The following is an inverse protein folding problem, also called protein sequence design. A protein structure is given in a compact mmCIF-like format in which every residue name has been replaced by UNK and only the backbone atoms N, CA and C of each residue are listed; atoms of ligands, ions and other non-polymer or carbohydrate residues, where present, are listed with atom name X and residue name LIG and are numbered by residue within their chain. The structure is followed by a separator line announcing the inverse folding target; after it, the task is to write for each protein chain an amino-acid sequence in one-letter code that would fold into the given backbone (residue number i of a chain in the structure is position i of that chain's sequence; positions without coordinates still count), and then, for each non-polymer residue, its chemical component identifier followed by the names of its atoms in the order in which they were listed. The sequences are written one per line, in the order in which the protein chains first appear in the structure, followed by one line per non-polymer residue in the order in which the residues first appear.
data_IF_835916843121
#
_entry.id   IF_835916843121
#
_cell.length_a   1.000
_cell.length_b   1.000
_cell.length_c   1.000
_cell.angle_alpha   90.00
_cell.angle_beta   90.00
_cell.angle_gamma   90.00
#
_symmetry.space_group_name_H-M   'P 1'
#
loop_
_entity.id
_entity.type
_entity.pdbx_description
1 polymer ?
#
# COMPACT_ATOMS: atom_id res chain seq x y z
N UNK A 1 -6.44 -10.77 2.03
CA UNK A 1 -4.71 -11.16 1.80
C UNK A 1 -4.04 -11.36 0.62
N UNK A 2 -4.50 -13.12 0.44
CA UNK A 2 -3.98 -13.66 -0.58
C UNK A 2 -3.93 -13.29 -2.32
N UNK A 3 -5.02 -12.23 -2.57
CA UNK A 3 -4.95 -11.40 -3.79
C UNK A 3 -4.19 -10.59 -3.75
N UNK A 4 -3.17 -9.59 -2.68
CA UNK A 4 -2.59 -8.84 -2.73
C UNK A 4 -1.26 -9.42 -2.80
N UNK A 5 -0.90 -10.29 -2.30
CA UNK A 5 0.76 -11.03 -2.70
C UNK A 5 0.77 -11.38 -3.79
N UNK A 6 -0.65 -11.99 -4.74
CA UNK A 6 -0.08 -12.32 -6.22
C UNK A 6 -0.32 -11.15 -7.09
N UNK A 7 -0.69 -9.94 -6.85
CA UNK A 7 -0.63 -8.92 -7.86
C UNK A 7 0.27 -7.80 -7.30
N UNK A 8 0.93 -7.93 -5.90
CA UNK A 8 2.47 -7.35 -5.60
C UNK A 8 3.47 -7.09 -6.57
N UNK A 9 3.52 -8.48 -6.82
CA UNK A 9 4.76 -8.64 -8.12
C UNK A 9 4.54 -7.57 -9.18
N UNK A 10 3.57 -7.82 -9.59
CA UNK A 10 3.63 -6.36 -11.12
C UNK A 10 4.05 -5.17 -10.63
N UNK A 11 3.87 -4.46 -9.51
CA UNK A 11 4.18 -2.81 -9.15
C UNK A 11 5.48 -2.84 -8.20
N UNK A 12 6.16 -4.18 -7.91
CA UNK A 12 7.08 -4.29 -7.44
C UNK A 12 8.26 -4.79 -8.73
N UNK A 13 8.00 -5.31 -9.89
CA UNK A 13 8.73 -5.19 -11.01
C UNK A 13 9.11 -3.76 -11.78
N UNK A 14 7.59 -3.21 -11.98
CA UNK A 14 7.80 -1.88 -12.36
C UNK A 14 8.63 -1.18 -11.45
N UNK A 15 8.45 -1.22 -10.07
CA UNK A 15 9.36 -0.40 -9.33
C UNK A 15 10.64 -0.26 -9.27
N UNK A 16 11.53 -1.87 -9.76
CA UNK A 16 12.21 -2.19 -9.75
C UNK A 16 13.17 -1.62 -11.17
N UNK A 17 12.27 -1.71 -11.66
CA UNK A 17 12.63 -1.64 -13.44
C UNK A 17 12.93 -0.07 -13.30
N UNK A 18 12.43 0.84 -12.85
CA UNK A 18 12.62 2.68 -12.57
C UNK A 18 14.18 2.86 -12.46
N UNK A 19 14.61 3.93 -13.49
CA UNK A 19 16.11 4.48 -13.66
C UNK A 19 17.16 4.40 -12.44
N UNK A 20 15.88 4.81 -11.50
CA UNK A 20 16.36 5.46 -10.44
C UNK A 20 15.82 4.09 -9.62
N UNK A 21 15.98 3.26 -9.64
CA UNK A 21 15.80 2.14 -8.48
C UNK A 21 17.31 1.38 -8.00
N UNK A 22 18.04 1.80 -8.52
CA UNK A 22 19.60 1.47 -7.99
C UNK A 22 19.92 2.00 -6.67
N UNK A 23 19.65 3.01 -6.60
CA UNK A 23 20.03 3.96 -5.43
C UNK A 23 19.21 3.48 -3.95
N UNK A 24 18.17 2.34 -4.50
CA UNK A 24 17.17 1.95 -3.26
C UNK A 24 17.40 0.15 -3.14
N UNK A 25 18.09 -0.36 -3.83
CA UNK A 25 18.24 -1.14 -4.17
C UNK A 25 18.57 -2.40 -3.09
N UNK A 26 19.90 -1.88 -2.41
CA UNK A 26 20.00 -2.57 -1.62
C UNK A 26 20.26 -1.65 -0.27
N UNK A 27 20.82 -2.08 1.23
CA UNK A 27 20.80 -0.93 2.20
C UNK A 27 21.70 -0.23 2.07
N UNK A 28 21.79 0.91 2.53
CA UNK A 28 23.10 1.48 3.06
C UNK A 28 24.37 1.09 3.57
N UNK A 29 25.34 1.39 2.96
CA UNK A 29 26.23 0.64 3.69
C UNK A 29 27.11 1.82 4.56
N UNK A 30 27.12 1.85 5.68
CA UNK A 30 27.65 2.39 6.82
C UNK A 30 29.62 3.43 6.72
N UNK A 31 29.94 2.94 5.51
CA UNK A 31 31.22 3.08 5.40
C UNK A 31 31.24 4.27 3.70
N UNK A 32 29.98 4.10 3.05
CA UNK A 32 29.65 5.07 1.75
C UNK A 32 28.84 6.20 2.28
N UNK A 33 28.40 6.27 3.79
CA UNK A 33 27.68 6.98 3.81
C UNK A 33 27.63 7.31 5.84
N UNK A 34 28.31 8.04 6.07
CA UNK A 34 28.84 8.50 7.45
C UNK A 34 27.47 9.19 8.34
N UNK A 35 27.51 8.69 9.11
CA UNK A 35 26.03 9.45 9.81
C UNK A 35 24.80 9.07 9.30
N UNK A 36 24.68 8.36 8.48
CA UNK A 36 23.25 7.78 8.13
C UNK A 36 22.34 7.40 8.92
N UNK A 37 22.89 6.32 9.53
CA UNK A 37 22.53 5.53 10.67
C UNK A 37 22.02 6.44 12.03
N UNK A 38 22.73 7.72 12.45
CA UNK A 38 22.79 8.74 13.03
C UNK A 38 21.17 9.52 12.91
N UNK A 39 21.23 9.91 11.84
CA UNK A 39 20.23 10.87 11.11
C UNK A 39 18.61 9.51 10.63
N UNK A 40 18.78 8.35 10.21
CA UNK A 40 17.72 7.19 9.49
C UNK A 40 17.68 6.35 10.90
N UNK A 41 16.61 6.40 11.50
CA UNK A 41 16.49 5.34 12.88
C UNK A 41 15.76 4.32 12.19
N UNK A 42 14.71 4.10 10.84
CA UNK A 42 14.62 3.37 10.51
C UNK A 42 14.62 2.97 9.26
N UNK A 43 15.97 2.55 8.43
CA UNK A 43 16.23 2.50 6.97
C UNK A 43 15.18 1.46 6.63
N UNK A 44 15.30 1.42 5.32
CA UNK A 44 14.44 0.41 4.28
C UNK A 44 15.11 0.38 3.11
N UNK A 45 15.19 -0.45 2.51
CA UNK A 45 14.99 -0.58 1.05
C UNK A 45 13.91 -1.28 -0.03
N UNK A 46 14.73 -1.67 -1.10
CA UNK A 46 13.74 -2.59 -1.65
C UNK A 46 13.95 -3.57 -2.01
N UNK A 47 15.16 -4.05 -1.39
CA UNK A 47 15.88 -5.29 -0.99
C UNK A 47 14.51 -5.80 0.44
N UNK A 48 14.58 -5.00 1.60
CA UNK A 48 14.08 -5.32 2.56
C UNK A 48 12.62 -5.56 2.77
N UNK A 49 12.29 -4.39 1.62
CA UNK A 49 10.55 -4.57 1.37
C UNK A 49 10.12 -6.04 0.43
N UNK A 50 11.30 -6.21 -0.08
CA UNK A 50 10.81 -7.60 -0.94
C UNK A 50 10.70 -8.47 0.39
N UNK A 51 11.69 -8.91 1.14
CA UNK A 51 11.93 -9.73 1.82
C UNK A 51 10.78 -10.02 2.81
N UNK A 52 10.23 -9.02 3.28
CA UNK A 52 9.21 -8.29 4.59
C UNK A 52 7.73 -8.99 3.54
N UNK A 53 7.58 -8.70 2.19
CA UNK A 53 6.59 -9.06 1.12
C UNK A 53 7.08 -10.62 1.36
N UNK A 54 7.60 -11.40 0.94
CA UNK A 54 7.87 -12.84 0.99
C UNK A 54 7.34 -13.35 2.60
N UNK A 55 7.99 -12.93 3.39
CA UNK A 55 7.15 -13.45 4.65
C UNK A 55 5.95 -13.41 5.02
N UNK A 56 5.43 -12.18 4.44
CA UNK A 56 3.80 -11.72 4.68
C UNK A 56 3.62 -12.57 3.97
N UNK A 57 3.84 -13.20 2.65
CA UNK A 57 3.12 -14.25 1.98
C UNK A 57 2.90 -15.37 2.56
N UNK A 58 4.59 -15.87 3.26
CA UNK A 58 4.45 -17.33 4.04
C UNK A 58 3.34 -17.34 5.20
N UNK A 59 3.57 -16.18 5.77
CA UNK A 59 2.58 -16.09 7.12
C UNK A 59 1.19 -16.33 6.63
N UNK A 60 0.58 -15.69 5.42
CA UNK A 60 -0.74 -15.39 4.74
C UNK A 60 -0.96 -16.98 4.87
N UNK A 61 -0.19 -17.83 3.89
CA UNK A 61 -0.08 -18.88 3.60
C UNK A 61 -0.25 -19.77 4.94
N UNK A 62 0.14 -20.38 5.30
CA UNK A 62 0.08 -21.00 6.62
C UNK A 62 -1.31 -20.76 7.69
N UNK A 63 -1.52 -19.56 7.84
CA UNK A 63 -2.83 -19.56 8.14
C UNK A 63 -3.89 -19.64 7.67
N UNK A 64 -3.93 -19.76 6.41
CA UNK A 64 -4.89 -20.20 5.81
C UNK A 64 -4.82 -21.31 5.37
N UNK A 65 -4.10 -22.20 5.57
CA UNK A 65 -3.91 -23.88 5.49
C UNK A 65 -4.33 -24.49 7.23
N UNK A 66 -4.33 -23.76 8.02
CA UNK A 66 -5.00 -24.18 8.91
C UNK A 66 -6.33 -24.61 9.39
N UNK A 67 -7.05 -25.20 9.47
CA UNK A 67 -8.64 -25.99 9.74
C UNK A 67 -9.40 -25.41 10.56
N UNK A 68 -9.36 -23.76 11.15
CA UNK A 68 -10.19 -23.30 11.55
C UNK A 68 -11.52 -22.55 10.78
N UNK A 69 -12.57 -23.04 10.16
CA UNK A 69 -13.79 -23.16 10.15
C UNK A 69 -14.01 -22.92 8.68
N UNK A 70 -14.45 -23.68 8.11
CA UNK A 70 -15.51 -23.90 6.58
C UNK A 70 -14.61 -23.29 5.84
N UNK A 71 -14.68 -24.22 4.42
CA UNK A 71 -13.93 -24.19 3.20
C UNK A 71 -14.56 -23.06 2.25
N UNK A 72 -13.65 -21.83 2.70
CA UNK A 72 -13.85 -20.41 2.13
C UNK A 72 -13.35 -20.23 0.59
N UNK A 73 -14.77 -20.47 -0.38
CA UNK A 73 -14.57 -20.62 -1.64
C UNK A 73 -13.67 -18.84 -1.87
N UNK A 74 -12.93 -19.05 -3.49
CA UNK A 74 -12.68 -17.96 -4.13
C UNK A 74 -12.93 -16.44 -3.42
N UNK A 75 -12.48 -15.87 -2.55
CA UNK A 75 -13.08 -14.38 -2.05
C UNK A 75 -13.11 -14.67 -0.70
N UNK A 76 -12.78 -15.78 0.13
CA UNK A 76 -12.84 -15.97 1.48
C UNK A 76 -11.91 -14.27 1.89
N UNK A 77 -12.39 -13.72 3.21
CA UNK A 77 -11.35 -13.05 3.82
C UNK A 77 -10.77 -13.69 4.84
N UNK A 78 -9.49 -13.59 5.53
CA UNK A 78 -8.82 -14.10 6.15
C UNK A 78 -8.77 -13.27 7.23
N UNK A 79 -8.84 -13.12 8.39
CA UNK A 79 -8.21 -12.62 9.36
C UNK A 79 -6.93 -13.16 9.93
N UNK A 80 -5.86 -12.12 9.53
CA UNK A 80 -4.61 -12.47 10.72
C UNK A 80 -4.61 -11.75 11.88
N UNK A 81 -4.25 -12.35 13.10
CA UNK A 81 -4.06 -12.19 14.04
C UNK A 81 -3.09 -10.58 14.43
N UNK A 82 -3.56 -9.68 15.27
CA UNK A 82 -2.87 -8.43 15.69
C UNK A 82 -1.20 -9.26 16.06
N UNK A 83 -0.11 -9.26 14.87
CA UNK A 83 1.23 -9.69 16.47
C UNK A 83 2.20 -9.03 15.24
N UNK A 84 3.23 -8.76 16.36
CA UNK A 84 4.48 -7.88 16.06
C UNK A 84 5.57 -8.89 14.63
N UNK A 85 5.30 -10.04 14.06
CA UNK A 85 5.15 -10.97 13.04
C UNK A 85 4.71 -10.76 11.28
N UNK A 86 3.62 -9.78 11.57
CA UNK A 86 2.73 -9.44 10.37
C UNK A 86 2.86 -7.74 10.17
N UNK A 87 3.90 -7.49 11.01
CA UNK A 87 3.48 -5.62 10.63
C UNK A 87 5.59 -5.47 9.97
N UNK A 88 5.54 -4.62 9.16
CA UNK A 88 7.09 -3.77 8.78
C UNK A 88 7.99 -3.61 10.29
N UNK A 89 9.51 -3.72 10.12
CA UNK A 89 10.15 -4.29 8.64
C UNK A 89 9.84 -6.27 9.33
N UNK A 90 8.99 -6.97 9.51
CA UNK A 90 9.18 -8.23 9.42
C UNK A 90 8.09 -8.53 8.40
N UNK A 91 7.38 -8.37 8.06
CA UNK A 91 6.00 -9.02 6.99
C UNK A 91 5.45 -7.59 6.85
N UNK A 92 4.93 -7.46 5.18
CA UNK A 92 4.19 -7.11 4.43
C UNK A 92 3.07 -7.68 4.39
N UNK A 93 1.76 -7.47 4.56
CA UNK A 93 0.63 -7.69 4.19
C UNK A 93 -0.65 -7.53 3.82
N UNK A 94 -0.44 -6.57 3.45
CA UNK A 94 -1.80 -5.24 2.80
C UNK A 94 -0.65 -4.23 2.05
N UNK A 95 -1.88 -3.55 1.35
CA UNK A 95 -1.26 -2.65 0.34
C UNK A 95 -0.50 -1.03 1.16
N UNK A 96 -1.57 -1.04 1.95
CA UNK A 96 -1.17 0.46 3.19
C UNK A 96 0.73 0.06 3.51
N UNK A 97 0.70 -0.90 4.30
CA UNK A 97 2.16 -1.40 4.59
C UNK A 97 2.81 -1.09 3.95
N UNK A 98 2.94 -2.17 2.47
CA UNK A 98 3.83 -1.59 1.51
C UNK A 98 4.11 -0.07 0.91
N UNK A 99 2.79 0.47 0.95
CA UNK A 99 2.78 2.16 0.30
C UNK A 99 3.80 2.81 1.64
N UNK A 100 3.77 2.16 2.38
CA UNK A 100 4.13 2.92 3.79
C UNK A 100 5.83 3.00 3.98
N UNK A 101 6.25 1.49 3.28
CA UNK A 101 7.42 1.26 3.34
C UNK A 101 8.51 2.13 2.05
N UNK A 102 7.60 1.76 1.38
CA UNK A 102 8.33 2.74 0.05
C UNK A 102 8.08 4.20 0.09
N UNK A 103 7.49 4.77 0.95
CA UNK A 103 6.89 6.02 1.31
C UNK A 103 8.29 6.27 1.93
N UNK A 104 8.50 5.60 2.99
CA UNK A 104 9.86 5.69 4.18
C UNK A 104 11.18 5.32 3.20
N UNK A 105 11.43 5.12 2.69
CA UNK A 105 12.51 4.67 1.75
C UNK A 105 12.87 5.99 0.96
N UNK A 106 11.88 6.19 0.33
CA UNK A 106 12.04 8.20 -0.09
C UNK A 106 12.74 9.06 0.72
N UNK A 107 11.54 9.33 1.98
CA UNK A 107 11.78 10.08 2.61
C UNK A 107 13.21 9.60 3.80
N UNK A 108 13.42 8.81 4.12
CA UNK A 108 15.22 8.47 4.26
C UNK A 108 16.14 9.05 3.55
N UNK A 109 15.81 8.98 2.14
CA UNK A 109 16.78 9.34 1.04
C UNK A 109 16.74 10.93 1.44
N UNK A 110 15.85 11.74 0.99
CA UNK A 110 15.64 13.10 0.99
C UNK A 110 16.11 13.41 2.60
N UNK A 111 15.71 13.02 3.90
CA UNK A 111 16.30 13.68 4.76
C UNK A 111 17.91 13.27 5.32
N UNK A 112 18.56 12.23 4.68
CA UNK A 112 20.32 12.30 4.28
C UNK A 112 20.99 12.97 3.27
N UNK A 113 20.11 13.38 2.49
CA UNK A 113 20.69 14.47 1.53
C UNK A 113 20.12 15.86 1.14
N UNK A 114 20.15 16.43 2.52
CA UNK A 114 19.41 17.81 1.86
C UNK A 114 19.97 19.04 1.41
N UNK A 115 21.82 18.71 0.66
CA UNK A 115 21.95 19.43 -0.30
C UNK A 115 22.62 18.74 -1.27
N UNK A 116 22.04 17.78 -1.30
CA UNK A 116 22.40 17.00 -2.76
C UNK A 116 21.32 16.52 -3.74
N UNK A 117 20.87 18.26 -4.78
CA UNK A 117 20.02 18.18 -5.39
C UNK A 117 19.67 16.85 -6.20
N UNK A 118 20.95 16.36 -6.86
CA UNK A 118 20.66 15.34 -7.97
C UNK A 118 20.12 13.67 -7.36
N UNK A 119 20.50 13.84 -5.92
CA UNK A 119 20.09 12.32 -5.18
C UNK A 119 18.67 12.48 -4.93
N UNK A 120 18.09 14.14 -4.26
CA UNK A 120 17.14 14.49 -3.87
C UNK A 120 16.09 14.56 -5.31
N UNK A 121 16.37 15.05 -6.07
CA UNK A 121 15.59 14.96 -7.47
C UNK A 121 15.45 14.00 -7.95
N UNK A 122 16.38 12.63 -7.97
CA UNK A 122 16.45 11.23 -8.55
C UNK A 122 15.08 10.99 -7.52
N UNK A 123 15.00 11.10 -6.53
CA UNK A 123 14.62 10.61 -5.24
C UNK A 123 13.20 10.64 -5.27
N UNK A 124 12.94 11.91 -5.44
CA UNK A 124 11.43 13.09 -5.77
C UNK A 124 10.71 11.87 -6.79
N UNK A 125 11.65 12.14 -8.21
CA UNK A 125 11.10 11.72 -9.62
C UNK A 125 10.90 10.11 -9.41
N UNK A 126 11.19 9.27 -8.99
CA UNK A 126 10.78 8.26 -8.73
C UNK A 126 9.82 7.93 -7.54
N UNK A 127 9.71 8.88 -6.62
CA UNK A 127 8.37 8.47 -5.50
C UNK A 127 7.54 8.35 -6.32
N UNK A 128 7.00 10.24 -7.31
CA UNK A 128 5.82 10.61 -7.60
C UNK A 128 5.37 9.32 -9.07
N UNK A 129 6.06 8.68 -9.48
CA UNK A 129 6.37 7.65 -10.33
C UNK A 129 5.70 6.30 -9.60
N UNK A 130 6.08 6.26 -8.44
CA UNK A 130 5.99 4.88 -7.76
C UNK A 130 4.40 5.15 -6.91
N UNK A 131 4.66 6.46 -6.49
CA UNK A 131 3.09 6.97 -5.81
C UNK A 131 1.88 6.99 -6.74
N UNK A 132 2.12 7.10 -8.04
CA UNK A 132 0.77 7.31 -9.32
C UNK A 132 0.76 5.51 -9.42
N UNK A 133 1.49 4.66 -9.29
CA UNK A 133 1.82 3.11 -10.22
C UNK A 133 0.74 2.44 -8.80
N UNK A 134 1.62 2.45 -7.60
CA UNK A 134 0.96 2.32 -6.19
C UNK A 134 -1.16 2.68 -6.12
N UNK A 135 -0.97 3.91 -6.21
CA UNK A 135 -2.28 4.61 -6.38
C UNK A 135 -3.68 3.67 -7.84
N UNK A 136 -2.52 3.51 -8.85
CA UNK A 136 -3.74 3.09 -9.85
C UNK A 136 -3.45 1.55 -9.45
N UNK A 137 -2.41 0.87 -8.71
CA UNK A 137 -3.02 -0.48 -8.90
C UNK A 137 -3.90 -0.66 -7.35
N UNK A 138 -4.15 0.53 -6.11
CA UNK A 138 -4.48 0.11 -5.51
C UNK A 138 -6.22 0.45 -6.05
N UNK A 139 -6.33 1.56 -6.96
CA UNK A 139 -7.65 1.21 -7.33
C UNK A 139 -8.61 0.28 -8.63
N UNK A 140 -7.52 -0.26 -9.00
CA UNK A 140 -7.79 -1.70 -9.89
C UNK A 140 -7.93 -2.67 -8.93
N UNK A 141 -7.15 -2.94 -7.22
CA UNK A 141 -7.48 -4.03 -6.82
C UNK A 141 -8.05 -3.98 -5.34
N UNK A 142 -8.03 -2.75 -4.69
CA UNK A 142 -8.94 -2.51 -3.66
C UNK A 142 -10.39 -2.05 -4.04
N UNK A 143 -10.62 -2.13 -4.98
CA UNK A 143 -12.36 -2.11 -4.94
C UNK A 143 -13.53 -3.05 -4.73
N UNK A 144 -11.97 -4.46 -4.47
CA UNK A 144 -13.28 -5.81 -4.05
C UNK A 144 -13.52 -5.91 -2.49
N UNK A 145 -13.43 -4.92 -1.67
CA UNK A 145 -13.43 -5.13 -0.46
C UNK A 145 -14.08 -3.90 0.06
N UNK A 146 -15.39 -3.07 -0.38
CA UNK A 146 -16.14 -2.48 0.27
C UNK A 146 -17.36 -2.08 -0.57
N UNK A 147 -18.48 -2.53 -1.09
CA UNK A 147 -19.57 -2.30 -1.01
C UNK A 147 -20.11 -2.15 0.15
N UNK A 148 -19.75 -0.95 0.40
CA UNK A 148 -21.61 -0.26 1.67
C UNK A 148 -22.14 -0.15 0.61
N UNK A 149 -23.64 -0.94 1.23
CA UNK A 149 -24.70 -0.40 1.01
C UNK A 149 -25.07 0.67 1.20
N UNK A 150 -25.00 1.97 0.26
CA UNK A 150 -25.53 3.02 0.47
C UNK A 150 -27.15 2.98 0.29
N UNK A 151 -27.97 2.32 1.36
CA UNK A 151 -29.58 2.27 0.77
C UNK A 151 -29.58 4.11 1.15
N UNK A 152 -30.43 4.64 -0.24
CA UNK A 152 -30.81 5.73 -0.75
C UNK A 152 -32.32 5.23 -0.91
N UNK A 153 -32.83 5.99 0.28
CA UNK A 153 -34.14 6.12 0.52
C UNK A 153 -34.79 7.03 -0.54
N UNK A 154 -35.37 6.71 -1.49
CA UNK A 154 -36.21 7.80 -2.64
C UNK A 154 -36.92 8.71 -2.08
N UNK A 155 -36.71 9.61 -1.79
CA UNK A 155 -37.81 11.31 -1.17
C UNK A 155 -38.86 11.17 -2.34
N UNK A 156 -40.02 10.51 -1.85
CA UNK A 156 -41.34 11.12 -2.68
C UNK A 156 -41.54 12.32 -2.64
N UNK A 157 -41.11 13.10 -3.61
CA UNK A 157 -41.80 14.27 -3.77
C UNK A 157 -43.55 14.69 -3.99
N UNK A 158 -43.99 14.50 -3.01
CA UNK A 158 -45.56 14.99 -3.67
C UNK A 158 -45.75 16.68 -3.38
N UNK A 159 -45.95 16.66 -4.92
CA UNK A 159 -46.77 17.83 -5.73
C UNK A 159 -48.12 17.42 -5.37
N UNK A 160 -48.82 18.20 -4.52
CA UNK A 160 -50.44 18.44 -4.95
C UNK A 160 -51.15 19.04 -4.05
N UNK A 161 -50.69 19.91 -4.90
CA UNK A 161 -51.60 21.69 -4.50
C UNK A 161 -52.48 21.87 -5.96
N UNK A 162 -53.73 21.75 -5.87
CA UNK A 162 -54.66 22.13 -6.66
C UNK A 162 -55.46 23.39 -6.13
N UNK A 163 -55.06 24.90 -5.82
CA UNK A 163 -55.96 25.52 -6.01
C UNK A 163 -57.10 26.23 -6.91
N UNK A 164 -58.12 25.80 -6.60
CA UNK A 164 -59.58 25.93 -7.18
C UNK A 164 -60.05 26.93 -6.57
N UNK A 165 -59.91 28.14 -7.51
CA UNK A 165 -60.60 29.82 -7.46
C UNK A 165 -62.00 29.42 -8.00
N UNK A 166 -63.22 30.22 -6.99
CA UNK A 166 -64.20 30.14 -7.11
C UNK A 166 -64.93 31.91 -7.39
N UNK A 167 -65.30 32.02 -8.63
CA UNK A 167 -65.87 33.70 -8.22
C UNK A 167 -67.14 33.69 -7.82
N UNK A 168 -67.24 34.64 -7.00
CA UNK A 168 -68.86 35.23 -7.14
C UNK A 168 -68.63 36.44 -6.61
#
# INVERSE_FOLDING_TARGET
YRNFHRTCGVILDEITSHKHASMFAEAVKAKKAEGYYDIVKRPTDLSAIKKALANGAKYVNSVAETPIGSPGGAGATIELPISNDVVPPKAIVNPAQLEKELMRMFVNAMMFNPGEETVVTDAREMFESVQRSVSSWRNVHGRGSGREHGEGTPVEDEEGGSSKRRKV
#
